data_IF_668244318835
#
_entry.id   IF_668244318835
#
_cell.length_a   1.000
_cell.length_b   1.000
_cell.length_c   1.000
_cell.angle_alpha   90.00
_cell.angle_beta   90.00
_cell.angle_gamma   90.00
#
_symmetry.space_group_name_H-M   'P 1'
#
loop_
_entity.id
_entity.type
_entity.pdbx_description
1 polymer ?
#
# COMPACT_ATOMS: atom_id res chain seq x y z
N UNK A 1 16.92 -0.37 -14.72
CA UNK A 1 16.58 0.64 -13.59
C UNK A 1 16.03 0.21 -12.16
N UNK A 2 16.68 -0.85 -11.38
CA UNK A 2 16.10 -1.66 -10.11
C UNK A 2 14.65 -0.84 -10.08
N UNK A 3 13.47 -1.85 -9.96
CA UNK A 3 12.63 -1.73 -8.94
C UNK A 3 12.85 -1.82 -7.85
N UNK A 4 12.14 -0.50 -6.73
CA UNK A 4 12.54 -0.79 -5.28
C UNK A 4 11.41 -1.56 -4.74
N UNK A 5 12.13 -2.69 -4.43
CA UNK A 5 11.07 -4.34 -3.75
C UNK A 5 10.65 -3.42 -2.58
N UNK A 6 9.36 -2.92 -2.23
CA UNK A 6 8.70 -2.50 -1.17
C UNK A 6 8.11 -3.74 -0.25
N UNK A 7 8.63 -4.81 -0.56
CA UNK A 7 8.03 -5.86 0.39
C UNK A 7 9.10 -6.01 1.69
N UNK A 8 10.34 -5.54 1.50
CA UNK A 8 11.77 -5.39 2.07
C UNK A 8 11.64 -4.10 3.46
N UNK A 9 10.61 -2.95 3.09
CA UNK A 9 11.04 -2.21 3.69
C UNK A 9 10.75 -2.28 5.57
N UNK A 10 11.20 -2.26 6.59
CA UNK A 10 10.93 -1.90 7.71
C UNK A 10 9.60 -1.08 8.37
N UNK A 11 8.64 -1.83 8.76
CA UNK A 11 7.65 -1.51 9.38
C UNK A 11 7.81 -0.16 10.13
N UNK A 12 7.13 0.46 9.30
CA UNK A 12 7.66 2.31 10.17
C UNK A 12 6.57 1.96 11.74
N UNK A 13 7.19 2.82 12.31
CA UNK A 13 7.31 3.16 13.74
C UNK A 13 6.22 4.38 13.92
N UNK A 14 5.02 4.13 13.68
CA UNK A 14 4.11 5.29 13.49
C UNK A 14 3.45 5.24 14.96
N UNK A 15 3.43 5.18 15.78
CA UNK A 15 2.87 5.59 17.20
C UNK A 15 3.89 4.62 18.61
N UNK A 16 3.86 5.35 19.53
CA UNK A 16 4.21 4.72 20.90
C UNK A 16 4.15 2.99 20.66
N UNK A 17 4.88 2.23 21.71
CA UNK A 17 5.01 0.74 21.73
C UNK A 17 4.41 0.02 22.59
N UNK A 18 3.75 -1.14 21.79
CA UNK A 18 2.40 -1.28 22.96
C UNK A 18 3.23 -2.38 23.59
N UNK A 19 3.00 -1.42 24.90
CA UNK A 19 3.62 -2.06 26.24
C UNK A 19 2.83 -2.07 27.50
N UNK A 20 1.83 -3.17 27.54
CA UNK A 20 1.06 -3.60 29.08
C UNK A 20 1.58 -2.42 30.18
N UNK A 21 2.68 -2.83 30.39
CA UNK A 21 3.42 -2.63 31.79
C UNK A 21 3.65 -1.46 31.86
N UNK A 22 4.24 -0.87 31.27
CA UNK A 22 4.07 0.97 30.91
C UNK A 22 2.90 1.34 30.69
N UNK A 23 1.64 0.90 30.17
CA UNK A 23 0.74 1.98 29.88
C UNK A 23 0.03 1.57 31.81
N UNK A 24 -0.14 0.58 32.55
CA UNK A 24 -0.22 0.16 33.54
C UNK A 24 -0.05 1.14 34.44
N UNK A 25 1.70 1.37 34.76
CA UNK A 25 2.36 2.23 35.58
C UNK A 25 1.95 3.86 35.26
N UNK A 26 1.88 4.11 34.07
CA UNK A 26 1.31 5.11 33.78
C UNK A 26 0.05 5.70 34.10
N UNK A 27 -1.08 4.59 34.63
CA UNK A 27 -2.34 5.05 34.76
C UNK A 27 -2.25 4.82 36.58
N UNK A 28 -1.60 4.05 36.78
CA UNK A 28 -1.24 4.17 38.19
C UNK A 28 -0.71 5.48 39.40
N UNK A 29 0.28 5.90 38.60
CA UNK A 29 0.66 7.01 38.65
C UNK A 29 -0.30 8.16 38.72
N UNK A 30 -1.28 8.63 37.37
CA UNK A 30 -2.16 9.47 37.39
C UNK A 30 -2.83 9.48 38.27
N UNK A 31 -3.70 8.25 38.67
CA UNK A 31 -4.38 7.69 39.68
C UNK A 31 -3.86 7.55 41.31
N UNK A 32 -2.79 8.08 41.90
CA UNK A 32 -2.28 8.23 43.02
C UNK A 32 -1.63 9.65 42.95
N UNK A 33 -2.25 10.69 42.08
CA UNK A 33 -1.96 11.67 41.90
C UNK A 33 -3.38 12.35 41.73
N UNK A 34 -4.12 12.08 41.29
CA UNK A 34 -5.53 12.24 41.69
C UNK A 34 -6.34 11.53 43.42
N UNK A 35 -5.93 10.73 43.98
CA UNK A 35 -6.19 10.14 44.83
C UNK A 35 -5.44 10.95 46.45
N UNK A 36 -4.38 11.05 46.08
CA UNK A 36 -3.05 11.79 47.46
C UNK A 36 -3.08 10.65 48.13
N UNK A 37 -2.93 10.72 49.45
CA UNK A 37 -2.59 10.24 50.74
C UNK A 37 -4.13 9.22 51.09
N UNK A 38 -5.07 9.23 50.23
CA UNK A 38 -6.53 8.81 50.76
C UNK A 38 -6.59 7.49 49.93
N UNK A 39 -5.52 6.60 49.13
CA UNK A 39 -5.00 5.72 48.99
C UNK A 39 -4.20 4.81 48.87
N UNK A 40 -3.79 4.08 49.70
CA UNK A 40 -2.71 3.60 49.94
C UNK A 40 -2.93 1.86 49.59
N UNK A 41 -3.85 1.15 49.22
CA UNK A 41 -3.78 0.14 48.98
C UNK A 41 -2.61 -0.67 47.86
N UNK A 42 -1.92 -1.24 48.08
CA UNK A 42 -1.05 -1.55 46.77
C UNK A 42 -1.42 -3.29 46.67
N UNK A 43 -2.57 -3.50 47.07
CA UNK A 43 -2.90 -5.08 47.08
C UNK A 43 -3.47 -5.40 45.48
N UNK A 44 -2.81 -6.73 44.92
CA UNK A 44 -4.04 -6.82 44.24
C UNK A 44 -5.49 -7.57 43.85
N UNK A 45 -5.64 -7.59 45.04
CA UNK A 45 -7.16 -8.42 45.70
C UNK A 45 -8.21 -7.04 45.54
N UNK A 46 -7.50 -5.56 45.28
CA UNK A 46 -8.30 -4.44 45.33
C UNK A 46 -9.36 -3.84 44.04
N UNK A 47 -10.27 -4.02 44.39
CA UNK A 47 -11.17 -3.85 42.97
C UNK A 47 -10.41 -3.04 42.10
N UNK A 48 -10.09 -1.89 42.49
CA UNK A 48 -9.19 -0.08 41.97
C UNK A 48 -8.12 -1.09 40.85
N UNK A 49 -7.35 -1.72 41.25
CA UNK A 49 -6.21 -2.46 40.64
C UNK A 49 -6.75 -3.16 39.26
N UNK A 50 -7.86 -4.22 39.59
CA UNK A 50 -8.46 -4.80 38.24
C UNK A 50 -9.31 -3.87 37.43
N UNK A 51 -9.66 -2.66 37.42
CA UNK A 51 -10.50 -1.68 36.68
C UNK A 51 -9.41 -1.03 36.00
N UNK A 52 -8.13 -0.64 36.78
CA UNK A 52 -7.01 -0.01 35.60
C UNK A 52 -6.02 -1.09 35.12
N UNK A 53 -6.20 -2.21 35.18
CA UNK A 53 -5.58 -3.09 34.51
C UNK A 53 -6.69 -3.76 33.45
N UNK A 54 -7.96 -3.47 33.19
CA UNK A 54 -9.30 -3.65 32.36
C UNK A 54 -9.06 -2.27 31.08
N UNK A 55 -8.34 -0.70 32.06
CA UNK A 55 -8.32 0.35 31.43
C UNK A 55 -6.84 -0.03 30.54
N UNK A 56 -5.98 -0.01 31.09
CA UNK A 56 -4.58 -0.34 30.39
C UNK A 56 -5.39 -1.35 28.85
N UNK A 57 -5.58 -2.61 29.19
CA UNK A 57 -5.62 -3.03 28.17
C UNK A 57 -6.72 -3.00 27.15
N UNK A 58 -7.99 -2.21 27.17
CA UNK A 58 -8.24 -0.80 26.68
C UNK A 58 -7.78 -0.01 25.94
N UNK A 59 -6.84 0.47 26.24
CA UNK A 59 -5.59 1.70 25.63
C UNK A 59 -4.72 0.73 24.79
N UNK A 60 -4.04 -0.30 25.40
CA UNK A 60 -3.19 -1.33 24.41
C UNK A 60 -3.92 -1.43 22.77
N UNK A 61 -5.41 -1.92 23.16
CA UNK A 61 -6.32 -2.36 21.95
C UNK A 61 -6.28 -1.04 20.95
N UNK A 62 -6.82 0.30 21.65
CA UNK A 62 -6.69 1.50 20.96
C UNK A 62 -5.84 1.70 19.48
N UNK A 63 -4.54 1.20 20.47
CA UNK A 63 -2.95 1.77 20.19
C UNK A 63 -2.96 0.87 18.88
N UNK A 64 -2.76 -0.47 19.35
CA UNK A 64 -2.77 -1.54 17.96
C UNK A 64 -4.08 -1.07 17.17
N UNK A 65 -5.61 -0.71 17.20
CA UNK A 65 -5.98 -0.15 16.08
C UNK A 65 -5.70 0.97 14.84
N UNK A 66 -5.19 2.09 15.68
CA UNK A 66 -4.58 3.24 15.28
C UNK A 66 -3.96 2.49 13.97
N UNK A 67 -2.36 1.89 14.78
CA UNK A 67 -1.39 1.45 14.31
C UNK A 67 -1.97 0.63 13.11
N UNK A 68 -2.72 -0.28 13.05
CA UNK A 68 -3.08 -1.33 11.78
C UNK A 68 -3.80 -0.49 11.06
N UNK A 69 -4.65 0.89 10.90
CA UNK A 69 -5.33 1.90 10.41
C UNK A 69 -4.24 2.01 9.79
N UNK A 70 -3.28 3.23 10.10
CA UNK A 70 -1.78 3.58 9.75
C UNK A 70 -1.34 2.81 8.88
N UNK A 71 -1.13 1.65 8.67
CA UNK A 71 -0.53 0.47 8.21
C UNK A 71 -1.53 0.44 6.85
N UNK A 72 -2.44 0.68 6.87
CA UNK A 72 -3.33 0.50 5.82
C UNK A 72 -3.10 1.66 4.64
N UNK A 73 -2.89 2.90 4.87
CA UNK A 73 -2.30 4.22 4.36
C UNK A 73 -1.49 3.56 3.60
N UNK A 74 -0.31 2.73 3.63
CA UNK A 74 1.06 2.54 3.00
C UNK A 74 0.93 1.74 2.05
N UNK A 75 1.12 1.56 1.18
CA UNK A 75 1.27 1.13 -0.32
C UNK A 75 1.82 -0.31 -0.12
N UNK A 76 2.89 -0.10 0.87
CA UNK A 76 3.81 -1.43 1.28
C UNK A 76 3.19 -2.41 1.98
N UNK A 77 2.27 -1.96 2.91
CA UNK A 77 1.80 -2.90 3.62
C UNK A 77 0.06 -2.55 3.65
N UNK A 78 -0.82 -2.22 3.01
CA UNK A 78 -2.04 -1.70 2.44
C UNK A 78 -2.45 -3.32 1.99
N UNK A 79 -3.90 -3.61 2.06
CA UNK A 79 -4.25 -5.08 1.51
C UNK A 79 -5.45 -4.70 1.24
N UNK A 80 -5.71 -6.17 -0.11
CA UNK A 80 -7.63 -5.80 -0.45
C UNK A 80 -7.98 -4.65 -0.69
N UNK A 81 -8.48 -4.32 0.15
CA UNK A 81 -10.00 -3.14 -0.23
C UNK A 81 -8.84 -1.76 0.06
N UNK A 82 -8.02 -1.47 0.76
CA UNK A 82 -6.99 -0.41 1.43
C UNK A 82 -6.45 -0.14 0.15
N UNK A 83 -5.74 -1.20 -0.34
CA UNK A 83 -4.95 -1.05 -1.53
C UNK A 83 -5.75 -0.53 -2.53
N UNK A 84 -6.85 -0.95 -3.06
CA UNK A 84 -8.03 -1.06 -3.72
C UNK A 84 -8.41 1.22 -3.56
N UNK A 85 -8.28 1.50 -2.39
CA UNK A 85 -8.72 3.14 -2.46
C UNK A 85 -7.06 3.42 -2.61
N UNK A 86 -6.31 3.12 -2.02
CA UNK A 86 -4.97 3.75 -2.97
C UNK A 86 -4.64 3.93 -4.01
N UNK A 87 -5.19 3.05 -4.73
CA UNK A 87 -5.10 2.68 -6.20
C UNK A 87 -6.09 3.74 -6.94
N UNK A 88 -7.35 3.56 -6.56
CA UNK A 88 -8.38 5.19 -6.83
C UNK A 88 -7.66 6.14 -6.89
N UNK A 89 -6.94 6.84 -5.88
CA UNK A 89 -6.19 8.07 -5.62
C UNK A 89 -5.37 8.47 -6.31
N UNK A 90 -5.14 7.03 -7.58
CA UNK A 90 -3.82 7.32 -8.64
C UNK A 90 -4.80 7.00 -9.62
N UNK A 91 -6.18 7.11 -10.29
CA UNK A 91 -6.92 6.95 -11.00
C UNK A 91 -6.78 5.25 -11.68
N UNK A 92 -6.60 4.14 -11.00
CA UNK A 92 -6.17 3.06 -11.54
C UNK A 92 -7.27 2.21 -10.30
N UNK A 93 -7.73 1.12 -11.62
CA UNK A 93 -8.44 -0.21 -10.70
C UNK A 93 -8.34 -1.45 -10.93
N UNK A 94 -8.82 -2.14 -9.83
CA UNK A 94 -8.28 -3.75 -9.68
C UNK A 94 -8.99 -4.29 -11.19
N UNK A 95 -7.61 -4.97 -12.15
CA UNK A 95 -8.14 -5.84 -13.04
C UNK A 95 -8.94 -7.13 -13.13
N UNK A 96 -10.02 -7.53 -13.48
CA UNK A 96 -10.31 -8.72 -13.62
C UNK A 96 -10.06 -9.79 -14.86
N UNK A 97 -8.95 -10.25 -14.41
CA UNK A 97 -7.93 -11.59 -15.34
C UNK A 97 -9.51 -12.74 -15.96
N UNK A 98 -10.31 -12.99 -14.96
CA UNK A 98 -11.20 -13.74 -15.81
C UNK A 98 -12.65 -13.65 -15.05
N UNK A 99 -13.40 -12.85 -15.63
CA UNK A 99 -14.89 -12.78 -15.45
C UNK A 99 -15.99 -13.87 -15.24
N UNK A 100 -16.73 -13.60 -14.09
CA UNK A 100 -17.21 -14.56 -13.50
C UNK A 100 -18.71 -15.45 -14.81
N UNK A 101 -18.54 -16.63 -14.73
CA UNK A 101 -19.31 -17.54 -15.55
C UNK A 101 -20.28 -18.67 -14.90
N UNK A 102 -21.52 -18.20 -14.42
CA UNK A 102 -22.16 -19.00 -13.41
C UNK A 102 -22.59 -20.14 -14.73
N UNK A 103 -22.83 -20.09 -16.26
CA UNK A 103 -23.61 -20.65 -17.10
C UNK A 103 -22.14 -22.58 -17.11
N UNK A 104 -21.09 -22.68 -16.98
CA UNK A 104 -20.04 -23.31 -16.58
C UNK A 104 -20.57 -24.35 -15.61
N UNK A 105 -20.49 -25.48 -15.60
CA UNK A 105 -20.14 -26.57 -14.81
C UNK A 105 -18.66 -26.99 -14.82
N UNK A 106 -18.13 -27.15 -13.50
CA UNK A 106 -18.31 -26.28 -12.57
C UNK A 106 -18.25 -24.71 -13.11
N UNK A 107 -19.08 -24.22 -11.74
CA UNK A 107 -19.12 -22.75 -11.88
C UNK A 107 -17.57 -21.87 -12.00
N UNK A 108 -17.50 -20.91 -13.16
CA UNK A 108 -16.32 -20.49 -12.86
C UNK A 108 -16.29 -19.36 -11.71
N UNK A 109 -15.20 -19.21 -11.03
CA UNK A 109 -15.42 -18.24 -9.95
C UNK A 109 -14.46 -16.52 -10.72
N UNK A 110 -14.52 -15.82 -10.04
CA UNK A 110 -14.28 -14.38 -10.69
C UNK A 110 -12.70 -14.31 -9.96
N UNK A 111 -11.82 -14.01 -10.95
CA UNK A 111 -10.55 -14.15 -10.51
C UNK A 111 -10.21 -12.65 -10.89
N UNK A 112 -9.56 -11.97 -9.98
CA UNK A 112 -9.26 -10.50 -9.58
C UNK A 112 -7.76 -10.74 -9.48
N UNK A 113 -7.18 -9.57 -10.25
CA UNK A 113 -5.72 -9.28 -10.58
C UNK A 113 -4.60 -10.07 -8.71
N UNK A 114 -4.05 -10.04 -8.22
CA UNK A 114 -3.18 -10.12 -6.49
C UNK A 114 -2.60 -8.51 -6.74
N UNK A 115 -2.80 -8.40 -5.45
CA UNK A 115 -2.08 -7.23 -4.49
C UNK A 115 -0.83 -6.95 -5.15
N UNK A 116 0.18 -7.65 -5.31
CA UNK A 116 1.40 -7.67 -5.90
C UNK A 116 1.33 -6.63 -6.94
N UNK A 117 0.47 -7.59 -8.12
CA UNK A 117 0.42 -6.83 -9.64
C UNK A 117 0.30 -5.34 -9.44
N UNK A 118 -0.52 -4.66 -8.75
CA UNK A 118 -1.93 -3.85 -8.40
C UNK A 118 -0.50 -2.68 -7.89
N UNK A 119 0.19 -3.44 -6.77
CA UNK A 119 1.56 -2.53 -6.37
C UNK A 119 2.27 -1.97 -7.08
N UNK A 120 2.94 -2.94 -8.38
CA UNK A 120 3.83 -2.26 -9.62
C UNK A 120 3.10 -1.45 -10.25
N UNK A 121 1.81 -1.16 -10.53
CA UNK A 121 1.56 -0.68 -11.40
C UNK A 121 0.97 0.61 -10.96
N UNK A 122 0.64 0.76 -9.71
CA UNK A 122 0.13 1.91 -8.88
C UNK A 122 2.13 2.53 -8.74
N UNK A 123 2.94 1.91 -8.34
CA UNK A 123 4.70 2.64 -8.61
C UNK A 123 4.87 3.19 -10.01
N UNK A 124 4.48 2.69 -11.32
CA UNK A 124 4.51 2.35 -12.65
C UNK A 124 4.07 4.41 -12.61
N UNK A 125 2.71 4.45 -12.50
CA UNK A 125 2.01 5.47 -12.65
C UNK A 125 2.58 6.39 -11.35
N UNK A 126 2.83 6.68 -10.23
CA UNK A 126 3.19 7.86 -9.46
C UNK A 126 4.34 7.89 -9.58
N UNK A 127 5.26 7.41 -10.67
CA UNK A 127 6.68 7.94 -10.68
C UNK A 127 6.07 8.98 -12.57
N UNK A 128 6.27 10.16 -12.36
CA UNK A 128 5.94 11.17 -13.60
C UNK A 128 6.96 10.91 -14.73
N UNK A 129 6.51 10.09 -15.58
CA UNK A 129 7.57 10.39 -16.92
C UNK A 129 7.15 11.60 -17.48
N UNK A 130 8.41 12.45 -16.81
CA UNK A 130 8.00 13.74 -17.27
C UNK A 130 9.07 14.45 -16.49
N UNK A 131 10.55 13.96 -16.71
CA UNK A 131 11.91 14.73 -17.52
C UNK A 131 11.10 14.22 -18.92
N UNK A 132 10.26 14.81 -19.87
CA UNK A 132 9.98 14.71 -20.88
C UNK A 132 10.62 14.05 -22.07
N UNK A 133 11.73 13.99 -22.26
CA UNK A 133 13.10 14.02 -23.28
C UNK A 133 13.41 12.16 -23.26
N UNK A 134 12.83 11.72 -22.28
CA UNK A 134 13.13 10.16 -22.49
C UNK A 134 12.83 9.06 -22.96
N UNK A 135 10.86 9.00 -22.60
CA UNK A 135 10.75 7.78 -22.55
C UNK A 135 9.80 7.59 -24.37
N UNK A 136 9.72 8.55 -25.07
CA UNK A 136 9.03 8.26 -26.17
C UNK A 136 9.28 6.91 -26.91
N UNK A 137 10.66 5.97 -26.59
CA UNK A 137 11.36 4.72 -27.31
C UNK A 137 10.48 3.54 -26.32
N UNK A 138 9.68 3.54 -25.25
CA UNK A 138 9.53 2.65 -24.38
C UNK A 138 8.20 1.49 -24.75
N UNK A 139 7.29 3.07 -24.95
CA UNK A 139 5.93 2.07 -24.85
C UNK A 139 5.43 1.99 -26.27
N UNK A 140 5.91 2.26 -27.53
CA UNK A 140 6.12 1.60 -29.02
C UNK A 140 6.35 -0.01 -28.79
N UNK A 141 6.95 -1.01 -28.05
CA UNK A 141 8.06 -2.12 -27.91
C UNK A 141 6.98 -3.16 -27.62
N UNK A 142 5.56 -2.36 -26.94
CA UNK A 142 4.83 -3.72 -26.84
C UNK A 142 4.10 -4.14 -27.03
N UNK A 143 3.31 -3.71 -28.37
CA UNK A 143 1.87 -3.59 -29.29
C UNK A 143 2.32 -3.71 -30.42
N UNK A 144 3.29 -4.63 -31.09
CA UNK A 144 3.21 -4.33 -33.15
C UNK A 144 4.38 -5.78 -33.27
N UNK A 145 4.38 -6.62 -32.58
CA UNK A 145 4.67 -7.71 -33.11
C UNK A 145 3.86 -8.53 -34.83
N UNK A 146 4.34 -7.83 -35.59
CA UNK A 146 3.68 -8.36 -36.95
C UNK A 146 4.96 -8.32 -38.05
N UNK A 147 5.72 -9.59 -37.54
CA UNK A 147 6.81 -10.01 -38.48
C UNK A 147 6.13 -10.51 -40.11
N UNK A 148 6.65 -9.95 -41.07
CA UNK A 148 7.16 -10.50 -41.75
C UNK A 148 8.48 -10.26 -43.01
N UNK A 149 9.19 -11.45 -42.95
CA UNK A 149 10.07 -11.16 -43.78
C UNK A 149 10.41 -11.08 -44.94
N UNK A 150 11.47 -10.24 -45.74
CA UNK A 150 11.52 -9.94 -46.92
C UNK A 150 12.95 -10.44 -47.07
N UNK A 151 13.85 -11.34 -47.96
CA UNK A 151 14.85 -12.63 -47.89
C UNK A 151 15.94 -11.69 -48.02
N UNK A 152 16.57 -10.46 -47.57
CA UNK A 152 17.66 -9.60 -47.62
C UNK A 152 18.37 -8.94 -46.50
N UNK A 153 18.48 -9.62 -45.67
CA UNK A 153 18.75 -9.26 -44.11
C UNK A 153 19.08 -8.13 -43.63
N UNK A 154 18.84 -6.86 -44.38
CA UNK A 154 19.15 -5.35 -44.15
C UNK A 154 17.74 -4.59 -43.42
N UNK A 155 17.71 -4.22 -42.30
CA UNK A 155 16.53 -3.15 -41.95
C UNK A 155 17.30 -1.68 -42.08
N UNK A 156 16.43 -1.14 -42.86
CA UNK A 156 16.49 0.47 -42.73
C UNK A 156 15.39 1.04 -42.38
N UNK A 157 15.54 2.00 -41.58
CA UNK A 157 14.26 3.18 -40.88
C UNK A 157 14.75 4.09 -42.13
N UNK A 158 13.20 4.46 -42.75
CA UNK A 158 13.16 5.48 -43.69
C UNK A 158 12.61 6.18 -42.69
N UNK A 159 13.04 7.67 -42.55
CA UNK A 159 12.37 8.85 -42.11
C UNK A 159 12.14 9.99 -43.35
N UNK A 160 10.58 10.23 -43.80
CA UNK A 160 10.02 10.71 -44.56
C UNK A 160 9.36 11.52 -43.58
N UNK A 161 9.94 12.98 -43.23
CA UNK A 161 9.75 14.28 -42.88
C UNK A 161 10.23 15.44 -43.21
N UNK A 162 9.84 16.02 -44.78
CA UNK A 162 9.66 16.95 -45.48
C UNK A 162 10.10 18.07 -43.95
N UNK A 163 11.13 19.02 -44.73
CA UNK A 163 10.67 20.68 -44.30
C UNK A 163 9.70 21.42 -44.87
N UNK A 164 9.52 22.40 -44.03
CA UNK A 164 8.88 23.97 -44.81
C UNK A 164 9.10 24.85 -43.70
N UNK A 165 8.53 25.76 -43.42
CA UNK A 165 8.17 27.16 -42.83
C UNK A 165 9.14 27.60 -42.44
N UNK A 166 10.28 28.08 -43.06
CA UNK A 166 10.86 29.75 -42.71
C UNK A 166 10.79 30.88 -43.52
N UNK A 167 9.90 31.18 -43.63
CA UNK A 167 9.21 32.85 -44.84
C UNK A 167 8.37 33.34 -44.37
N UNK A 168 8.41 34.04 -43.60
CA UNK A 168 7.40 35.49 -43.70
C UNK A 168 7.43 36.05 -42.02
#
# INVERSE_FOLDING_TARGET
>A
MSQVDLSKLPVPQLLEDLDFEALYLEDLASFRAHMGNRWTAKLESDPVIKLLEVGAYRKLLNRARVNDAAKALLLAYAKEGDLDQLAANVSLQRLVIRAANPNTIPPTELLLESDDALRERVQLRSCPIASRRCCTWLTVARSTKRYSTNADGAWSCGSTHGDDWASR
#
